data_IF_129785584868
#
_entry.id   IF_129785584868
#
_cell.length_a   1.000
_cell.length_b   1.000
_cell.length_c   1.000
_cell.angle_alpha   90.00
_cell.angle_beta   90.00
_cell.angle_gamma   90.00
#
_symmetry.space_group_name_H-M   'P 1'
#
loop_
_entity.id
_entity.type
_entity.pdbx_description
1 polymer ?
#
# COMPACT_ATOMS: atom_id res chain seq x y z
N UNK A 1 33.47 22.86 9.61
CA UNK A 1 34.25 21.38 10.39
C UNK A 1 32.62 20.51 10.10
N UNK A 2 33.30 19.75 8.60
CA UNK A 2 31.66 19.25 8.62
C UNK A 2 31.87 18.31 9.32
N UNK A 3 30.46 17.82 9.94
CA UNK A 3 29.94 16.55 10.08
C UNK A 3 30.19 15.24 9.43
N UNK A 4 30.59 14.50 10.53
CA UNK A 4 30.69 12.82 10.15
C UNK A 4 29.46 12.10 9.37
N UNK A 5 29.56 11.72 8.49
CA UNK A 5 28.10 11.26 7.52
C UNK A 5 28.70 10.01 8.21
N UNK A 6 26.79 9.70 9.00
CA UNK A 6 26.28 8.58 9.75
C UNK A 6 26.26 7.48 8.26
N UNK A 7 27.21 6.29 7.75
CA UNK A 7 26.87 5.07 7.41
C UNK A 7 25.50 4.38 8.14
N UNK A 8 24.21 4.62 7.67
CA UNK A 8 23.01 4.00 7.60
C UNK A 8 23.05 2.23 6.70
N UNK A 9 22.91 1.39 7.65
CA UNK A 9 22.68 -0.01 7.03
C UNK A 9 22.07 0.18 6.12
N UNK A 10 21.57 -0.69 5.00
CA UNK A 10 20.97 -0.74 4.01
C UNK A 10 21.06 -2.25 4.02
N UNK A 11 19.49 -1.95 3.39
CA UNK A 11 18.57 -3.63 3.33
C UNK A 11 18.13 -3.67 2.17
N UNK A 12 17.74 -4.27 1.86
CA UNK A 12 17.08 -4.95 0.06
C UNK A 12 15.70 -5.93 0.46
N UNK A 13 14.97 -5.61 -0.21
CA UNK A 13 13.26 -6.47 0.06
C UNK A 13 13.42 -6.36 -1.82
N UNK A 14 12.60 -7.65 -1.74
CA UNK A 14 11.34 -8.00 -3.01
C UNK A 14 10.14 -7.60 -2.97
N UNK A 15 9.35 -6.17 -4.38
CA UNK A 15 8.41 -6.56 -4.16
C UNK A 15 7.51 -7.40 -4.34
N UNK A 16 6.11 -7.59 -3.90
CA UNK A 16 5.50 -8.62 -3.62
C UNK A 16 4.07 -8.68 -5.45
N UNK A 17 4.44 -7.20 -5.79
CA UNK A 17 3.72 -6.86 -7.47
C UNK A 17 4.35 -7.61 -8.12
N UNK A 18 5.64 -7.17 -7.82
CA UNK A 18 6.77 -7.24 -9.68
C UNK A 18 7.72 -8.16 -9.25
N UNK A 19 7.75 -8.57 -8.06
CA UNK A 19 9.20 -9.00 -7.87
C UNK A 19 10.70 -8.48 -8.08
N UNK A 20 10.44 -7.30 -8.34
CA UNK A 20 11.48 -5.97 -8.35
C UNK A 20 11.86 -6.01 -7.55
N UNK A 21 13.53 -6.19 -6.82
CA UNK A 21 14.35 -6.16 -5.98
C UNK A 21 14.61 -4.21 -5.04
N UNK A 22 14.49 -4.05 -4.76
CA UNK A 22 14.39 -2.64 -4.15
C UNK A 22 15.66 -2.72 -3.08
N UNK A 23 16.19 -1.78 -2.70
CA UNK A 23 17.52 -1.19 -1.48
C UNK A 23 17.04 -0.03 -0.63
N UNK A 24 16.99 -0.47 0.62
CA UNK A 24 16.18 0.65 1.27
C UNK A 24 16.94 0.72 3.01
N UNK A 25 16.51 1.68 3.55
CA UNK A 25 17.22 2.13 4.97
C UNK A 25 16.18 2.31 5.59
N UNK A 26 16.70 2.47 7.28
CA UNK A 26 15.52 2.44 7.97
C UNK A 26 15.48 3.94 7.94
N UNK A 27 14.33 4.19 8.57
CA UNK A 27 13.66 5.54 8.86
C UNK A 27 14.83 6.05 10.22
N UNK A 28 15.10 7.93 10.17
CA UNK A 28 15.61 8.39 11.00
C UNK A 28 14.70 9.19 11.86
N UNK A 29 15.03 9.73 12.73
CA UNK A 29 14.52 10.48 13.84
C UNK A 29 13.41 11.33 13.33
N UNK A 30 13.65 12.23 12.01
CA UNK A 30 13.09 13.00 11.34
C UNK A 30 11.90 12.55 10.45
N UNK A 31 12.12 11.48 10.24
CA UNK A 31 10.73 10.67 9.03
C UNK A 31 9.90 10.52 10.24
N UNK A 32 10.57 9.53 11.16
CA UNK A 32 9.39 9.36 13.02
C UNK A 32 8.73 10.45 13.18
N UNK A 33 9.56 11.58 13.45
CA UNK A 33 8.42 12.98 13.97
C UNK A 33 7.78 13.07 12.86
N UNK A 34 7.73 13.29 11.45
CA UNK A 34 6.67 13.28 10.54
C UNK A 34 5.97 12.83 10.92
N UNK A 35 6.00 11.69 11.05
CA UNK A 35 4.56 10.26 10.92
C UNK A 35 3.94 10.15 12.08
N UNK A 36 4.81 10.74 13.55
CA UNK A 36 3.64 11.42 14.45
C UNK A 36 3.22 12.48 14.69
N UNK A 37 3.38 13.60 13.75
CA UNK A 37 2.83 15.09 13.36
C UNK A 37 1.60 14.50 12.69
N UNK A 38 1.86 14.01 11.71
CA UNK A 38 1.08 13.49 10.43
C UNK A 38 -0.72 12.54 11.31
N UNK A 39 0.09 11.76 12.13
CA UNK A 39 -1.16 10.89 12.91
C UNK A 39 -1.66 11.61 14.33
N UNK A 40 -1.28 12.51 14.49
CA UNK A 40 -1.82 13.66 15.00
C UNK A 40 -2.85 14.56 14.97
N UNK A 41 -2.58 14.85 13.68
CA UNK A 41 -3.40 16.02 12.30
C UNK A 41 -4.60 15.36 12.33
N UNK A 42 -4.83 14.12 12.30
CA UNK A 42 -5.95 13.63 11.92
C UNK A 42 -6.40 14.03 10.30
N UNK A 43 -5.50 14.53 9.80
CA UNK A 43 -5.70 14.79 8.64
C UNK A 43 -5.08 13.77 7.33
N UNK A 44 -6.21 12.90 6.65
CA UNK A 44 -5.79 11.87 6.05
C UNK A 44 -5.01 12.08 4.87
N UNK A 45 -5.03 13.24 4.58
CA UNK A 45 -3.97 13.81 3.24
C UNK A 45 -2.56 13.76 3.53
N UNK A 46 -2.34 14.48 4.81
CA UNK A 46 -1.47 14.74 5.02
C UNK A 46 -0.60 13.50 5.37
N UNK A 47 -1.58 12.58 6.25
CA UNK A 47 -1.28 10.84 6.41
C UNK A 47 -0.46 10.28 5.24
N UNK A 48 -1.21 10.59 3.87
CA UNK A 48 -0.99 9.71 2.92
C UNK A 48 0.38 10.04 2.32
N UNK A 49 0.55 11.76 2.18
CA UNK A 49 1.33 12.61 1.51
C UNK A 49 2.98 12.00 2.34
N UNK A 50 2.73 11.63 3.66
CA UNK A 50 3.72 11.57 5.03
C UNK A 50 4.11 10.26 4.45
N UNK A 51 3.49 9.45 4.51
CA UNK A 51 3.76 7.73 3.87
C UNK A 51 4.89 8.14 2.63
N UNK A 52 4.08 8.33 1.53
CA UNK A 52 4.77 8.52 0.57
C UNK A 52 5.89 8.98 0.48
N UNK A 53 5.99 10.38 1.49
CA UNK A 53 7.48 10.94 1.29
C UNK A 53 8.18 10.15 2.16
N UNK A 54 7.76 9.13 3.38
CA UNK A 54 8.99 8.53 4.24
C UNK A 54 9.61 7.46 3.09
N UNK A 55 8.51 6.95 1.93
CA UNK A 55 8.69 5.59 1.52
C UNK A 55 9.89 6.07 -0.27
N UNK A 56 9.78 7.13 -0.37
CA UNK A 56 10.78 8.06 -1.11
C UNK A 56 11.89 8.78 -0.67
N UNK A 57 11.85 9.00 0.70
CA UNK A 57 13.13 9.37 1.29
C UNK A 57 13.93 7.51 2.02
N UNK A 58 13.07 6.82 2.24
CA UNK A 58 13.78 5.54 2.69
C UNK A 58 14.46 4.45 1.33
N UNK A 59 13.89 4.15 1.05
CA UNK A 59 14.15 3.70 -0.45
C UNK A 59 15.09 4.25 -1.37
N UNK A 60 16.31 3.93 -1.75
CA UNK A 60 17.45 3.94 -2.39
C UNK A 60 17.82 3.95 -3.80
N UNK A 61 16.14 3.03 -4.50
CA UNK A 61 16.21 3.24 -5.73
C UNK A 61 15.10 4.27 -6.28
N UNK A 62 14.94 4.27 -7.62
CA UNK A 62 14.05 4.98 -7.96
C UNK A 62 12.74 4.73 -8.25
N UNK A 63 11.76 5.21 -7.47
CA UNK A 63 10.26 4.55 -7.18
C UNK A 63 9.55 6.00 -7.19
N UNK A 64 8.11 5.42 -7.93
CA UNK A 64 7.14 6.90 -7.72
C UNK A 64 6.36 6.07 -6.83
N UNK A 65 5.83 6.05 -5.59
CA UNK A 65 5.31 5.65 -4.46
C UNK A 65 3.66 5.62 -4.70
N UNK A 66 3.20 7.00 -5.28
CA UNK A 66 1.89 7.09 -5.86
C UNK A 66 1.57 6.23 -7.19
N UNK A 67 2.06 5.60 -7.84
CA UNK A 67 2.38 4.31 -8.77
C UNK A 67 1.94 2.98 -7.98
N UNK A 68 2.84 2.97 -7.07
CA UNK A 68 3.06 1.58 -6.50
C UNK A 68 1.49 1.20 -5.72
N UNK A 69 0.91 -0.36 -5.77
CA UNK A 69 0.21 -0.88 -5.24
C UNK A 69 0.12 -0.53 -4.02
N UNK A 70 -0.96 -0.48 -3.19
CA UNK A 70 -1.39 -0.04 -1.92
C UNK A 70 -0.36 -1.20 -1.01
N UNK A 71 -0.70 -2.37 -1.06
CA UNK A 71 -0.16 -3.73 -0.52
C UNK A 71 1.60 -3.61 -0.47
N UNK A 72 2.00 -3.09 -1.60
CA UNK A 72 3.89 -2.82 -1.99
C UNK A 72 4.21 -1.55 -1.13
N UNK A 73 3.34 -0.54 -0.67
CA UNK A 73 2.98 0.56 0.04
C UNK A 73 3.69 0.41 1.62
N UNK A 74 2.25 -0.43 2.04
CA UNK A 74 2.07 -1.48 3.34
C UNK A 74 3.47 -2.13 3.77
N UNK A 75 3.74 -3.02 2.69
CA UNK A 75 4.76 -3.84 2.83
C UNK A 75 5.82 -3.25 3.04
N UNK A 76 6.99 -2.57 2.23
CA UNK A 76 8.15 -1.20 2.29
C UNK A 76 8.16 -0.37 3.39
N UNK A 77 6.66 -0.10 3.99
CA UNK A 77 6.50 0.02 5.26
C UNK A 77 6.59 -0.34 6.35
N UNK A 78 6.73 -1.46 6.11
CA UNK A 78 6.61 -2.83 7.62
C UNK A 78 8.10 -2.96 7.40
N UNK A 79 8.16 -3.47 6.28
CA UNK A 79 10.25 -3.73 6.22
C UNK A 79 11.24 -2.37 6.46
N UNK A 80 10.77 -1.07 6.08
CA UNK A 80 11.53 0.39 6.70
C UNK A 80 11.34 0.27 8.64
N UNK A 81 10.04 0.24 9.11
CA UNK A 81 9.43 -0.04 10.15
C UNK A 81 10.55 -0.98 11.38
N UNK A 82 10.38 -2.48 10.73
CA UNK A 82 10.66 -3.45 11.74
C UNK A 82 12.52 -3.11 12.03
N UNK A 83 13.06 -2.62 10.64
CA UNK A 83 14.53 -2.12 10.62
C UNK A 83 14.92 -0.99 11.29
N UNK A 84 13.68 -0.25 11.58
CA UNK A 84 14.27 1.23 11.97
C UNK A 84 13.53 1.01 13.70
N UNK A 85 12.93 0.40 13.79
CA UNK A 85 12.52 0.50 15.47
C UNK A 85 12.32 -0.84 15.91
N UNK A 86 12.27 -2.29 15.50
CA UNK A 86 12.11 -3.32 16.00
C UNK A 86 11.52 -4.41 15.37
N UNK A 87 11.85 -5.52 15.03
CA UNK A 87 11.33 -6.60 14.16
C UNK A 87 10.12 -7.51 14.67
N UNK A 88 10.32 -6.97 15.85
CA UNK A 88 8.67 -7.71 17.05
C UNK A 88 7.88 -6.80 17.69
N UNK A 89 6.48 -7.06 17.20
CA UNK A 89 5.69 -6.25 18.02
C UNK A 89 5.05 -7.36 19.27
N UNK A 90 4.47 -6.33 20.31
CA UNK A 90 3.75 -6.99 21.05
C UNK A 90 2.18 -6.52 21.09
N UNK A 91 0.91 -6.81 20.49
CA UNK A 91 -0.09 -6.39 20.83
C UNK A 91 -0.93 -7.72 21.49
N UNK A 92 -1.78 -6.69 22.38
CA UNK A 92 -2.99 -7.38 23.04
C UNK A 92 -4.43 -7.44 22.18
N UNK A 93 -4.56 -8.81 21.89
CA UNK A 93 -6.09 -9.10 20.99
C UNK A 93 -6.84 -9.66 21.70
N UNK A 94 -8.33 -8.75 21.63
CA UNK A 94 -9.13 -9.50 22.01
C UNK A 94 -9.86 -11.23 21.90
N UNK A 95 -10.39 -11.61 22.56
CA UNK A 95 -10.36 -13.15 22.10
C UNK A 95 -11.87 -12.95 21.71
N UNK A 96 -12.03 -13.47 20.51
CA UNK A 96 -13.38 -13.23 19.60
C UNK A 96 -14.35 -14.63 20.27
N UNK A 97 -13.94 -15.70 21.38
CA UNK A 97 -14.79 -16.78 21.83
C UNK A 97 -15.86 -15.64 22.76
N UNK A 98 -15.12 -14.87 23.62
CA UNK A 98 -15.55 -14.32 24.88
C UNK A 98 -15.97 -12.94 24.91
N UNK A 99 -15.36 -12.34 23.77
CA UNK A 99 -14.88 -10.53 23.48
C UNK A 99 -14.91 -9.96 24.70
N UNK A 100 -13.89 -10.42 25.74
CA UNK A 100 -13.51 -9.85 27.46
C UNK A 100 -11.87 -9.99 27.32
N UNK A 101 -11.50 -11.36 27.29
CA UNK A 101 -10.06 -11.99 27.47
C UNK A 101 -9.43 -11.61 26.50
N UNK A 102 -8.32 -10.51 26.71
CA UNK A 102 -7.08 -10.44 25.91
C UNK A 102 -5.64 -11.20 26.25
N UNK A 103 -5.05 -11.64 24.83
CA UNK A 103 -4.21 -12.46 25.10
C UNK A 103 -2.86 -11.61 24.34
N UNK A 104 -1.79 -11.56 25.05
CA UNK A 104 -0.67 -11.20 24.43
C UNK A 104 -0.08 -12.06 23.35
N UNK A 105 -0.10 -11.06 22.09
CA UNK A 105 0.47 -12.02 21.10
C UNK A 105 2.02 -10.88 20.51
N UNK A 106 2.77 -11.99 20.34
CA UNK A 106 4.10 -11.68 19.57
C UNK A 106 4.05 -11.82 17.86
N UNK A 107 4.12 -10.89 17.34
CA UNK A 107 4.14 -10.74 15.58
C UNK A 107 5.63 -10.45 15.62
N UNK A 108 6.48 -11.17 14.73
CA UNK A 108 7.95 -10.72 13.93
C UNK A 108 6.82 -10.31 12.62
N UNK A 109 7.53 -9.14 12.14
CA UNK A 109 7.75 -8.24 11.12
C UNK A 109 8.27 -8.34 9.74
N UNK A 110 9.02 -9.67 10.32
CA UNK A 110 10.61 -10.34 8.93
C UNK A 110 9.20 -11.23 8.42
N UNK A 111 8.15 -12.30 9.36
CA UNK A 111 7.40 -12.81 8.70
C UNK A 111 6.40 -13.47 8.32
N UNK A 112 5.95 -11.24 8.07
CA UNK A 112 5.13 -10.83 7.77
C UNK A 112 4.99 -10.70 5.84
N UNK A 113 4.21 -11.34 5.01
CA UNK A 113 4.31 -11.14 3.57
C UNK A 113 2.97 -11.10 2.95
N UNK A 114 2.52 -10.98 1.74
CA UNK A 114 1.52 -10.87 1.09
C UNK A 114 1.30 -12.07 0.38
N UNK A 115 0.22 -12.52 0.80
CA UNK A 115 -0.23 -14.19 0.06
C UNK A 115 -0.89 -13.87 -0.93
N UNK A 116 -0.29 -14.41 -2.34
CA UNK A 116 -1.14 -14.44 -3.57
C UNK A 116 -1.36 -15.87 -3.95
N UNK A 117 -3.00 -16.03 -4.41
CA UNK A 117 -3.27 -17.59 -4.84
C UNK A 117 -2.61 -17.63 -5.86
N UNK A 118 -2.16 -19.08 -6.10
CA UNK A 118 -1.82 -19.59 -7.45
C UNK A 118 -2.20 -18.76 -8.77
N UNK A 119 -3.69 -18.83 -8.72
CA UNK A 119 -4.42 -18.64 -9.89
C UNK A 119 -4.98 -17.02 -9.94
N UNK A 120 -4.38 -16.30 -8.70
CA UNK A 120 -4.72 -14.68 -8.90
C UNK A 120 -4.10 -14.40 -10.33
N UNK A 121 -4.77 -13.51 -11.19
CA UNK A 121 -5.29 -13.17 -12.15
C UNK A 121 -6.23 -11.69 -12.03
N UNK A 122 -6.08 -10.85 -13.22
CA UNK A 122 -6.23 -9.71 -12.61
C UNK A 122 -7.31 -9.19 -13.95
N UNK A 123 -7.73 -10.70 -14.44
CA UNK A 123 -9.02 -10.80 -15.58
C UNK A 123 -10.08 -10.77 -15.37
N UNK A 124 -10.98 -10.00 -15.30
CA UNK A 124 -13.07 -10.78 -15.00
C UNK A 124 -13.34 -10.65 -16.07
N UNK A 125 -14.28 -11.77 -16.39
CA UNK A 125 -15.16 -11.87 -17.70
C UNK A 125 -16.47 -11.46 -17.16
N UNK A 126 -16.84 -10.72 -17.99
CA UNK A 126 -18.09 -10.13 -17.88
C UNK A 126 -19.03 -11.19 -18.28
N UNK A 127 -18.62 -11.24 -19.57
CA UNK A 127 -19.34 -11.84 -20.57
C UNK A 127 -18.66 -12.58 -21.61
N UNK A 128 -19.15 -13.95 -22.88
CA UNK A 128 -18.38 -14.29 -23.74
C UNK A 128 -17.11 -13.23 -24.39
N UNK A 129 -17.84 -12.23 -24.46
CA UNK A 129 -16.66 -11.30 -25.17
C UNK A 129 -16.22 -10.12 -24.83
N UNK A 130 -16.66 -10.12 -23.43
CA UNK A 130 -16.46 -8.22 -22.36
C UNK A 130 -15.67 -8.87 -21.42
N UNK A 131 -14.50 -8.79 -21.52
CA UNK A 131 -13.52 -8.45 -20.29
C UNK A 131 -12.79 -7.51 -19.74
N UNK A 132 -12.93 -7.23 -18.31
CA UNK A 132 -12.43 -6.16 -17.84
C UNK A 132 -10.82 -6.60 -17.44
N UNK A 133 -9.75 -5.87 -17.70
CA UNK A 133 -8.38 -6.19 -17.09
C UNK A 133 -8.46 -4.75 -15.79
N UNK A 134 -7.83 -5.41 -15.09
CA UNK A 134 -8.13 -4.82 -13.53
C UNK A 134 -6.98 -4.13 -13.28
N UNK A 135 -6.28 -3.43 -12.36
CA UNK A 135 -5.28 -2.92 -12.04
C UNK A 135 -5.68 -3.27 -10.17
N UNK A 136 -4.09 -3.67 -9.45
CA UNK A 136 -4.33 -2.57 -8.07
C UNK A 136 -4.79 -1.01 -7.51
N UNK A 137 -5.36 -1.21 -6.77
CA UNK A 137 -5.49 0.01 -6.17
C UNK A 137 -4.19 0.28 -5.58
N UNK A 138 -3.87 1.69 -5.92
CA UNK A 138 -3.22 2.97 -5.17
C UNK A 138 -3.31 3.81 -4.06
N UNK A 139 -2.31 4.43 -3.57
CA UNK A 139 -2.46 5.37 -2.98
C UNK A 139 -3.74 6.71 -3.03
N UNK A 140 -3.60 6.97 -5.03
CA UNK A 140 -4.15 7.90 -5.13
C UNK A 140 -5.90 7.75 -5.41
N UNK A 141 -5.93 5.60 -5.14
CA UNK A 141 -7.35 5.42 -5.23
C UNK A 141 -8.32 5.31 -4.08
N UNK A 142 -7.12 5.38 -3.53
CA UNK A 142 -7.47 5.32 -1.83
C UNK A 142 -8.34 7.02 -1.16
N UNK A 143 -8.96 7.67 -1.90
CA UNK A 143 -9.66 8.89 -1.43
C UNK A 143 -10.68 8.34 -0.34
N UNK A 144 -10.27 9.06 1.02
CA UNK A 144 -11.30 9.01 2.03
C UNK A 144 -12.70 8.25 1.80
N UNK A 145 -12.99 7.80 2.78
CA UNK A 145 -14.49 7.48 2.28
C UNK A 145 -15.09 8.52 3.18
N UNK A 146 -15.61 9.22 1.78
CA UNK A 146 -16.43 10.55 2.53
C UNK A 146 -18.06 9.86 2.93
N UNK A 147 -18.26 10.99 3.91
CA UNK A 147 -20.05 10.51 4.87
C UNK A 147 -20.95 10.18 3.40
N UNK A 148 -20.64 10.06 2.01
CA UNK A 148 -21.43 9.98 1.15
C UNK A 148 -21.88 8.52 0.78
N UNK A 149 -21.82 7.64 2.06
CA UNK A 149 -21.97 5.91 1.90
C UNK A 149 -20.78 5.05 1.16
N UNK A 150 -20.58 4.23 2.38
CA UNK A 150 -19.53 2.95 2.12
C UNK A 150 -19.99 2.49 0.56
N UNK A 151 -21.00 2.08 0.04
CA UNK A 151 -21.18 1.38 -1.57
C UNK A 151 -20.86 2.03 -2.34
N UNK A 152 -21.10 3.60 -2.20
CA UNK A 152 -20.29 4.85 -3.67
C UNK A 152 -19.09 4.67 -3.39
N UNK A 153 -18.32 4.67 -2.19
CA UNK A 153 -16.84 4.86 -2.30
C UNK A 153 -15.74 2.92 -2.66
N UNK A 154 -17.23 2.77 -2.36
CA UNK A 154 -16.77 1.01 -2.88
C UNK A 154 -16.80 0.98 -4.41
N UNK A 155 -17.76 1.56 -5.28
CA UNK A 155 -17.97 0.83 -6.45
C UNK A 155 -17.00 2.66 -6.93
N UNK A 156 -16.72 3.79 -6.87
CA UNK A 156 -15.67 5.03 -7.04
C UNK A 156 -14.06 3.68 -6.91
N UNK A 157 -14.18 2.97 -6.02
CA UNK A 157 -12.55 2.83 -6.09
C UNK A 157 -12.84 1.29 -7.06
N UNK A 158 -13.49 0.78 -7.27
CA UNK A 158 -13.76 -0.63 -8.07
C UNK A 158 -13.37 0.24 -9.90
N UNK A 159 -14.01 1.22 -10.49
CA UNK A 159 -13.94 2.00 -11.20
C UNK A 159 -12.51 2.25 -11.59
N UNK A 160 -11.85 2.74 -10.42
CA UNK A 160 -10.88 3.54 -10.82
C UNK A 160 -9.71 2.38 -10.51
N UNK A 161 -10.38 0.76 -10.21
CA UNK A 161 -9.02 -0.27 -10.76
C UNK A 161 -9.59 -0.58 -12.22
N UNK A 162 -10.26 -0.19 -12.83
CA UNK A 162 -10.46 -0.84 -14.01
C UNK A 162 -9.42 0.01 -15.30
N UNK A 163 -8.33 -1.00 -15.70
CA UNK A 163 -7.21 -0.46 -16.37
C UNK A 163 -7.64 -0.49 -18.62
N UNK A 164 -8.25 -1.76 -18.25
CA UNK A 164 -8.95 -1.55 -19.82
C UNK A 164 -10.25 -2.71 -20.20
N UNK A 165 -11.12 -2.05 -21.13
CA UNK A 165 -12.48 -3.42 -21.18
C UNK A 165 -12.07 -3.56 -22.73
N UNK A 166 -12.24 -5.07 -22.85
CA UNK A 166 -12.30 -5.62 -23.81
C UNK A 166 -13.18 -6.32 -24.65
N UNK A 167 -14.05 -5.36 -25.65
CA UNK A 167 -15.00 -5.58 -26.15
C UNK A 167 -14.61 -6.63 -27.94
N UNK A 168 -14.55 -7.75 -27.33
CA UNK A 168 -14.32 -8.28 -28.83
C UNK A 168 -12.90 -8.29 -29.00
N UNK A 169 -12.76 -7.76 -30.22
CA UNK A 169 -11.35 -7.71 -30.81
C UNK A 169 -11.12 -5.72 -30.65
N UNK A 170 -11.67 -5.27 -30.12
CA UNK A 170 -11.54 -3.44 -29.50
C UNK A 170 -11.52 -3.34 -27.92
N UNK A 171 -10.52 -2.36 -27.97
CA UNK A 171 -9.46 -2.36 -26.24
C UNK A 171 -10.20 -1.04 -25.93
N UNK A 172 -10.59 -0.80 -24.94
CA UNK A 172 -10.73 0.58 -24.97
C UNK A 172 -9.92 0.91 -23.33
N UNK A 173 -9.32 1.79 -23.43
CA UNK A 173 -8.53 2.35 -22.03
C UNK A 173 -9.26 2.92 -21.46
N UNK A 174 -9.04 2.87 -19.70
CA UNK A 174 -9.85 3.41 -18.54
C UNK A 174 -9.67 4.81 -19.13
N UNK A 175 -8.25 5.66 -19.55
CA UNK A 175 -8.11 7.03 -19.74
C UNK A 175 -9.20 7.83 -21.14
N UNK A 176 -9.66 7.03 -21.91
CA UNK A 176 -10.13 7.32 -22.99
C UNK A 176 -11.62 7.42 -22.61
N UNK A 177 -12.56 6.57 -21.75
CA UNK A 177 -13.95 6.32 -21.03
C UNK A 177 -14.48 7.82 -20.00
N UNK A 178 -15.64 8.00 -20.46
CA UNK A 178 -16.40 8.82 -20.03
C UNK A 178 -16.79 7.71 -18.07
N UNK A 179 -17.42 8.75 -17.12
CA UNK A 179 -17.38 8.61 -16.20
C UNK A 179 -19.21 7.22 -16.69
N UNK A 180 -20.05 8.27 -17.94
CA UNK A 180 -21.07 7.77 -18.33
C UNK A 180 -21.12 6.18 -18.83
N UNK A 181 -19.72 5.52 -19.14
CA UNK A 181 -19.26 4.43 -19.30
C UNK A 181 -18.91 3.16 -18.40
N UNK A 182 -18.98 3.84 -17.24
CA UNK A 182 -18.83 2.69 -16.55
C UNK A 182 -19.83 3.07 -15.12
#
# INVERSE_FOLDING_TARGET
>A
MALPKLNNANYELTLPSTGKQLKYRPFLVKEQKALMIAQESEDDKLIENTFAQIISDCVLDEIDPYKLPMFDIEFIFLKIRGKSVGEKVQLKLLCPDDNKTYVDVEIDLEEVDVQMPVDHNNVVKLTENIKLIMRYPTLTNMKSYDDDGQIKSMFDMMKNCIHEVHDGETVHHRIDMSEDDL
#
